data_IF_294564538561
#
_entry.id   IF_294564538561
#
_cell.length_a   1.000
_cell.length_b   1.000
_cell.length_c   1.000
_cell.angle_alpha   90.00
_cell.angle_beta   90.00
_cell.angle_gamma   90.00
#
_symmetry.space_group_name_H-M   'P 1'
#
loop_
_entity.id
_entity.type
_entity.pdbx_description
1 polymer ?
#
# COMPACT_ATOMS: atom_id res chain seq x y z
N UNK A 1 -2.31 1.49 -32.84
CA UNK A 1 -1.89 0.71 -31.49
C UNK A 1 -0.48 1.46 -30.86
N UNK A 2 -0.64 2.52 -30.06
CA UNK A 2 0.15 3.08 -29.63
C UNK A 2 0.85 2.80 -28.30
N UNK A 3 2.16 2.47 -27.72
CA UNK A 3 2.59 2.02 -26.58
C UNK A 3 1.68 2.57 -25.17
N UNK A 4 0.73 3.14 -25.10
CA UNK A 4 0.94 4.16 -24.48
C UNK A 4 -0.30 3.43 -23.42
N UNK A 5 -1.05 2.52 -23.62
CA UNK A 5 -2.03 1.32 -23.14
C UNK A 5 -0.97 0.55 -22.37
N UNK A 6 0.41 0.36 -22.66
CA UNK A 6 1.07 -0.59 -21.85
C UNK A 6 1.73 0.08 -20.63
N UNK A 7 2.57 1.24 -21.28
CA UNK A 7 2.52 2.20 -20.08
C UNK A 7 2.09 2.28 -19.10
N UNK A 8 0.82 2.83 -19.11
CA UNK A 8 -0.46 2.94 -18.17
C UNK A 8 -0.44 1.11 -17.16
N UNK A 9 -0.67 0.35 -17.71
CA UNK A 9 -0.35 -1.00 -17.07
C UNK A 9 1.06 -0.81 -16.10
N UNK A 10 2.01 -0.61 -17.03
CA UNK A 10 3.22 -0.92 -15.97
C UNK A 10 3.16 0.01 -14.83
N UNK A 11 2.50 1.13 -14.96
CA UNK A 11 2.72 2.52 -14.45
C UNK A 11 1.60 1.78 -12.81
N UNK A 12 0.49 1.48 -13.13
CA UNK A 12 -0.34 0.91 -12.10
C UNK A 12 0.42 0.25 -11.11
N UNK A 13 1.01 -0.74 -11.26
CA UNK A 13 1.70 -1.53 -10.78
C UNK A 13 3.01 -1.26 -10.07
N UNK A 14 3.77 -0.30 -10.82
CA UNK A 14 5.37 -0.39 -10.49
C UNK A 14 5.42 1.13 -9.52
N UNK A 15 4.14 1.93 -9.32
CA UNK A 15 3.97 3.03 -8.84
C UNK A 15 3.32 2.68 -7.34
N UNK A 16 2.21 1.62 -6.88
CA UNK A 16 2.09 1.13 -6.18
C UNK A 16 2.84 0.30 -5.50
N UNK A 17 3.43 -0.43 -6.27
CA UNK A 17 4.38 -1.31 -5.62
C UNK A 17 6.09 -0.59 -4.91
N UNK A 18 5.89 0.55 -5.83
CA UNK A 18 7.01 1.25 -4.95
C UNK A 18 6.87 1.65 -3.97
N UNK A 19 5.34 2.58 -3.24
CA UNK A 19 4.89 3.29 -2.81
C UNK A 19 4.58 1.43 -1.61
N UNK A 20 4.69 0.20 -2.12
CA UNK A 20 4.55 -0.45 -0.82
C UNK A 20 6.06 -1.05 -0.49
N UNK A 21 6.47 -1.49 -1.07
CA UNK A 21 8.42 -1.18 -0.86
C UNK A 21 8.93 -0.50 0.23
N UNK A 22 8.64 0.89 -0.13
CA UNK A 22 8.99 2.13 0.59
C UNK A 22 8.09 2.07 2.26
N UNK A 23 7.33 2.00 2.15
CA UNK A 23 5.97 1.75 3.85
C UNK A 23 6.27 0.71 4.32
N UNK A 24 6.58 -0.87 3.68
CA UNK A 24 6.82 -1.98 4.25
C UNK A 24 8.61 -1.99 4.60
N UNK A 25 9.32 -1.19 4.31
CA UNK A 25 10.38 -0.86 4.68
C UNK A 25 10.45 -0.21 5.81
N UNK A 26 9.86 1.10 5.87
CA UNK A 26 9.99 1.68 7.37
C UNK A 26 8.89 1.29 8.23
N UNK A 27 7.98 -0.04 8.42
CA UNK A 27 7.23 0.00 9.27
C UNK A 27 8.40 -1.40 10.07
N UNK A 28 9.29 -1.95 8.76
CA UNK A 28 9.92 -3.14 8.93
C UNK A 28 10.92 -2.63 9.87
N UNK A 29 11.43 -1.48 9.56
CA UNK A 29 12.80 -1.10 10.41
C UNK A 29 12.74 -1.06 12.13
N UNK A 30 10.79 -0.04 11.83
CA UNK A 30 10.56 0.27 13.14
C UNK A 30 10.06 -1.57 14.05
N UNK A 31 9.66 -2.42 13.39
CA UNK A 31 9.57 -3.49 14.04
C UNK A 31 10.82 -4.25 14.29
N UNK A 32 11.87 -4.26 14.00
CA UNK A 32 12.88 -4.95 14.54
C UNK A 32 13.68 -3.72 15.60
N UNK A 33 13.33 -2.93 15.28
CA UNK A 33 13.86 -1.58 16.67
C UNK A 33 13.10 -2.63 17.76
N UNK A 34 11.94 -2.45 17.44
CA UNK A 34 10.38 -2.35 18.76
C UNK A 34 10.73 -3.94 19.49
N UNK A 35 11.49 -4.64 18.18
CA UNK A 35 11.97 -6.43 19.20
C UNK A 35 13.11 -6.49 19.65
N UNK A 36 14.18 -5.20 19.06
CA UNK A 36 15.26 -5.42 20.14
C UNK A 36 15.14 -4.87 21.57
N UNK A 37 13.90 -3.76 21.40
CA UNK A 37 14.10 -2.40 22.66
C UNK A 37 13.33 -3.47 23.61
N UNK A 38 12.25 -4.77 23.33
CA UNK A 38 11.57 -5.54 23.83
C UNK A 38 12.63 -6.44 24.70
N UNK A 39 13.52 -6.93 23.76
CA UNK A 39 14.51 -7.93 24.14
C UNK A 39 15.73 -7.41 25.03
N UNK A 40 15.91 -6.52 24.79
CA UNK A 40 17.08 -5.47 26.31
C UNK A 40 16.26 -4.89 27.15
N UNK A 41 14.99 -5.06 27.15
CA UNK A 41 14.35 -4.77 28.44
C UNK A 41 13.72 -6.34 29.47
N UNK A 42 14.16 -7.45 28.55
CA UNK A 42 13.65 -9.00 29.32
C UNK A 42 11.84 -9.29 28.53
N UNK A 43 11.23 -8.19 28.06
CA UNK A 43 9.79 -7.66 28.21
C UNK A 43 9.71 -8.77 27.01
N UNK A 44 8.62 -9.75 26.63
CA UNK A 44 7.75 -10.20 25.39
C UNK A 44 8.06 -9.16 24.49
N UNK A 45 8.66 -10.26 23.18
CA UNK A 45 8.43 -9.31 21.69
C UNK A 45 6.94 -9.49 21.34
N UNK A 46 6.23 -8.46 20.86
CA UNK A 46 5.14 -8.80 19.92
C UNK A 46 5.44 -9.24 18.76
N UNK A 47 4.77 -10.33 18.31
CA UNK A 47 4.62 -11.14 16.75
C UNK A 47 3.78 -10.14 16.35
N UNK A 48 3.26 -9.77 16.56
CA UNK A 48 1.73 -8.90 16.09
C UNK A 48 2.38 -7.56 14.82
N UNK A 49 3.72 -7.18 15.48
CA UNK A 49 4.14 -6.13 14.54
C UNK A 49 4.42 -6.57 13.42
N UNK A 50 4.97 -8.02 12.82
CA UNK A 50 4.55 -8.38 11.39
C UNK A 50 3.43 -8.16 10.85
N UNK A 51 2.71 -8.23 11.02
CA UNK A 51 1.26 -7.44 10.24
C UNK A 51 1.40 -5.80 10.24
N UNK A 52 1.98 -5.19 11.17
CA UNK A 52 2.17 -3.79 11.19
C UNK A 52 2.97 -3.55 10.11
N UNK A 53 4.29 -4.34 9.87
CA UNK A 53 5.49 -4.36 9.05
C UNK A 53 4.63 -4.96 7.33
N UNK A 54 4.03 -5.80 7.56
CA UNK A 54 3.43 -6.56 6.21
C UNK A 54 1.91 -5.72 5.23
N UNK A 55 1.20 -4.70 6.41
CA UNK A 55 0.29 -3.83 5.57
C UNK A 55 0.29 -3.22 4.71
N UNK A 56 1.20 -2.18 4.45
CA UNK A 56 1.85 -1.25 3.23
C UNK A 56 1.93 -2.71 1.77
N UNK A 57 1.62 -3.63 1.50
CA UNK A 57 1.88 -4.78 0.56
C UNK A 57 0.77 -5.09 0.25
N UNK A 58 -0.32 -4.28 0.82
CA UNK A 58 -2.05 -4.49 -0.02
C UNK A 58 -1.95 -4.07 -1.24
N UNK A 59 -1.05 -2.61 -1.03
CA UNK A 59 -1.09 -1.81 -2.55
C UNK A 59 -0.89 -2.30 -3.57
N UNK A 60 0.66 -3.15 -3.68
CA UNK A 60 1.03 -3.99 -4.55
C UNK A 60 0.13 -5.02 -5.55
N UNK A 61 -1.26 -5.00 -4.36
CA UNK A 61 -2.09 -6.52 -4.90
C UNK A 61 -3.53 -5.21 -5.39
N UNK A 62 -3.41 -4.17 -4.94
CA UNK A 62 -4.82 -3.49 -6.13
C UNK A 62 -3.99 -2.56 -6.88
N UNK A 63 -2.64 -2.11 -6.96
CA UNK A 63 -1.77 -1.96 -8.44
C UNK A 63 -2.02 -3.12 -9.59
N UNK A 64 -1.61 -4.45 -8.80
CA UNK A 64 -1.94 -5.91 -9.59
C UNK A 64 -3.19 -5.37 -10.17
N UNK A 65 -4.51 -5.53 -9.33
CA UNK A 65 -6.09 -5.37 -9.66
C UNK A 65 -6.31 -4.42 -10.58
N UNK A 66 -5.70 -3.02 -10.10
CA UNK A 66 -6.09 -2.10 -11.18
C UNK A 66 -5.20 -2.00 -12.85
N UNK A 67 -4.04 -2.75 -12.94
CA UNK A 67 -3.44 -2.93 -14.32
C UNK A 67 -4.23 -4.23 -14.98
N UNK A 68 -4.95 -5.28 -14.52
CA UNK A 68 -6.05 -6.02 -15.09
C UNK A 68 -7.37 -5.03 -15.19
N UNK A 69 -7.61 -4.44 -14.62
CA UNK A 69 -8.91 -3.47 -15.25
C UNK A 69 -8.49 -2.96 -16.49
N UNK A 70 -7.39 -1.85 -15.93
CA UNK A 70 -6.26 -1.14 -17.84
C UNK A 70 -6.45 -2.29 -18.73
N UNK A 71 -6.52 -3.40 -18.61
CA UNK A 71 -5.76 -4.53 -19.31
C UNK A 71 -7.37 -5.07 -20.83
N UNK A 72 -8.01 -5.00 -19.48
CA UNK A 72 -9.75 -5.93 -19.64
C UNK A 72 -10.51 -3.81 -20.45
N UNK A 73 -10.04 -3.18 -19.76
CA UNK A 73 -11.04 -1.83 -20.73
C UNK A 73 -10.29 -1.05 -21.77
N UNK A 74 -8.82 -1.74 -22.32
CA UNK A 74 -8.32 -1.38 -23.75
C UNK A 74 -8.69 -2.34 -24.66
N UNK A 75 -9.42 -3.70 -23.90
CA UNK A 75 -9.52 -4.88 -24.75
C UNK A 75 -11.37 -4.40 -25.13
N UNK A 76 -11.45 -3.35 -24.37
CA UNK A 76 -13.07 -3.02 -24.97
C UNK A 76 -13.28 -1.72 -25.55
N UNK A 77 -12.18 -1.38 -25.71
CA UNK A 77 -11.84 -0.11 -27.00
C UNK A 77 -11.62 1.31 -26.24
N UNK A 78 -11.09 1.49 -24.48
CA UNK A 78 -10.87 2.45 -23.79
C UNK A 78 -9.90 3.34 -24.69
N UNK A 79 -10.00 4.41 -25.00
CA UNK A 79 -8.76 5.71 -25.02
C UNK A 79 -7.62 5.54 -24.64
N UNK A 80 -6.14 4.83 -25.67
CA UNK A 80 -5.31 4.68 -24.82
C UNK A 80 -4.72 5.77 -23.50
N UNK A 81 -5.01 7.20 -23.99
CA UNK A 81 -4.75 8.42 -23.16
C UNK A 81 -5.59 8.21 -21.99
N UNK A 82 -6.53 7.45 -22.02
CA UNK A 82 -7.71 7.27 -20.70
C UNK A 82 -6.71 5.92 -19.78
N UNK A 83 -6.57 4.87 -20.30
CA UNK A 83 -5.74 3.98 -19.61
C UNK A 83 -4.30 4.15 -19.01
N UNK A 84 -3.48 5.33 -19.58
CA UNK A 84 -2.18 5.87 -19.82
C UNK A 84 -2.41 6.59 -17.95
N UNK A 85 -3.39 7.58 -18.33
CA UNK A 85 -3.66 8.55 -17.27
C UNK A 85 -4.54 7.39 -16.08
N UNK A 86 -5.18 7.00 -16.25
CA UNK A 86 -5.49 6.09 -14.91
C UNK A 86 -4.54 5.21 -14.37
N UNK A 87 -3.53 4.73 -15.20
CA UNK A 87 -2.14 3.98 -14.96
C UNK A 87 -1.20 4.41 -14.00
N UNK A 88 -1.00 6.17 -14.31
CA UNK A 88 0.07 6.61 -13.60
C UNK A 88 -1.11 7.41 -12.44
N UNK A 89 -1.88 8.12 -12.59
CA UNK A 89 -2.69 8.88 -10.99
C UNK A 89 -2.96 7.75 -10.60
N UNK A 90 -3.95 6.57 -10.67
CA UNK A 90 -4.13 5.67 -9.93
C UNK A 90 -2.95 5.06 -9.32
N UNK A 91 -1.91 4.64 -9.91
CA UNK A 91 -0.63 4.09 -9.61
C UNK A 91 -0.22 4.63 -8.31
N UNK A 92 0.06 6.36 -8.24
CA UNK A 92 0.72 7.35 -7.44
C UNK A 92 -0.23 7.33 -6.30
N UNK A 93 -1.06 7.29 -6.62
CA UNK A 93 -2.76 7.43 -5.48
C UNK A 93 -2.66 6.49 -4.71
N UNK A 94 -2.10 5.10 -5.12
CA UNK A 94 -2.51 3.93 -4.40
C UNK A 94 -0.82 3.63 -3.71
N UNK A 95 -0.08 4.41 -4.51
CA UNK A 95 1.22 3.72 -3.88
C UNK A 95 1.92 4.87 -2.11
N UNK A 96 1.19 6.00 -2.72
CA UNK A 96 1.32 7.28 -1.70
C UNK A 96 0.64 6.53 -0.51
N UNK A 97 -0.68 6.09 -0.66
CA UNK A 97 -1.30 5.83 0.70
C UNK A 97 -0.79 4.31 1.27
N UNK A 98 0.32 3.57 0.73
CA UNK A 98 1.37 2.47 0.79
C UNK A 98 2.44 2.95 2.23
N UNK A 99 3.00 4.31 1.18
CA UNK A 99 3.97 5.09 1.57
C UNK A 99 3.38 5.36 3.58
N UNK A 100 2.81 6.30 3.37
CA UNK A 100 1.82 6.74 4.35
C UNK A 100 1.47 5.29 5.22
N UNK A 101 0.86 4.44 5.11
CA UNK A 101 0.46 3.48 5.98
C UNK A 101 1.78 2.86 6.71
N UNK A 102 2.89 2.90 5.86
CA UNK A 102 3.84 2.05 6.35
C UNK A 102 4.36 3.16 7.50
N UNK A 103 4.57 4.67 7.17
CA UNK A 103 4.79 5.37 8.37
C UNK A 103 3.68 5.57 9.74
N UNK A 104 2.72 4.88 9.47
CA UNK A 104 1.59 4.98 10.24
C UNK A 104 2.03 3.65 11.45
N UNK A 105 2.28 2.62 10.64
CA UNK A 105 2.65 1.45 10.59
C UNK A 105 3.90 1.45 12.05
N UNK A 106 4.48 1.65 11.35
CA UNK A 106 6.13 2.24 12.04
C UNK A 106 6.06 2.55 13.75
N UNK A 107 5.20 3.60 13.87
CA UNK A 107 4.63 4.63 14.74
C UNK A 107 3.87 3.17 15.90
N UNK A 108 2.88 2.40 14.92
CA UNK A 108 2.63 1.47 15.98
C UNK A 108 3.24 0.20 16.24
N UNK A 109 4.21 0.09 15.59
CA UNK A 109 5.23 -0.78 16.18
C UNK A 109 6.05 -0.20 17.35
N UNK A 110 6.64 1.06 17.25
CA UNK A 110 7.01 2.13 18.34
C UNK A 110 5.97 1.77 19.94
N UNK A 111 4.89 2.36 19.57
CA UNK A 111 3.86 2.59 20.31
C UNK A 111 3.90 0.95 21.45
N UNK A 112 3.70 0.36 20.55
CA UNK A 112 3.38 -1.33 20.98
C UNK A 112 4.51 -1.59 21.38
N UNK A 113 5.71 -1.91 20.86
CA UNK A 113 6.92 -2.04 21.94
C UNK A 113 6.74 -1.18 22.90
N UNK A 114 6.38 -0.13 23.12
CA UNK A 114 6.41 0.62 24.83
C UNK A 114 5.24 0.08 25.54
N UNK A 115 4.50 0.23 24.79
CA UNK A 115 3.04 0.09 25.94
C UNK A 115 2.31 -1.10 26.22
N UNK A 116 2.83 -2.12 25.08
CA UNK A 116 2.11 -3.82 24.98
C UNK A 116 0.72 -3.45 24.55
N UNK A 117 -0.19 -1.94 24.58
CA UNK A 117 -1.39 -1.56 24.43
C UNK A 117 -1.86 -1.47 22.79
N UNK A 118 -2.79 -0.81 22.65
CA UNK A 118 -3.16 -0.62 21.18
C UNK A 118 -3.81 -1.07 20.49
N UNK A 119 -3.04 -2.20 20.10
CA UNK A 119 -2.97 -3.03 18.82
C UNK A 119 -4.55 -2.78 17.54
N UNK A 120 -5.29 -3.03 18.48
CA UNK A 120 -6.79 -2.81 17.65
C UNK A 120 -6.42 -1.17 17.21
N UNK A 121 -6.33 -0.27 18.19
CA UNK A 121 -6.67 1.04 17.45
C UNK A 121 -5.44 1.32 16.62
N UNK A 122 -4.60 0.58 16.68
CA UNK A 122 -3.44 0.78 15.67
C UNK A 122 -3.83 0.51 14.23
N UNK A 123 -4.74 -0.66 14.14
CA UNK A 123 -4.73 -1.42 12.99
C UNK A 123 -6.24 -0.94 12.70
N UNK A 124 -7.12 0.00 13.31
CA UNK A 124 -8.05 1.05 12.46
C UNK A 124 -7.55 2.11 12.19
N UNK A 125 -6.28 3.32 12.70
CA UNK A 125 -5.84 4.15 11.73
C UNK A 125 -4.98 3.34 10.50
N UNK A 126 -3.91 2.25 10.26
CA UNK A 126 -3.49 1.77 9.56
C UNK A 126 -4.28 1.47 8.51
N UNK A 127 -5.70 0.88 8.56
CA UNK A 127 -6.89 0.52 7.77
C UNK A 127 -7.65 2.09 7.64
N UNK A 128 -7.66 3.34 7.94
CA UNK A 128 -8.15 4.60 7.35
C UNK A 128 -7.24 4.81 6.29
N UNK A 129 -5.47 5.02 6.50
CA UNK A 129 -4.93 5.41 5.37
C UNK A 129 -5.17 4.67 4.25
N UNK A 130 -4.89 2.98 4.71
CA UNK A 130 -5.79 2.17 3.16
C UNK A 130 -6.76 2.69 2.31
N UNK A 131 -7.65 3.22 3.40
CA UNK A 131 -8.90 3.27 2.38
C UNK A 131 -8.90 4.57 1.13
N UNK A 132 -7.59 5.30 1.10
CA UNK A 132 -7.72 6.11 0.12
C UNK A 132 -7.19 4.82 -1.24
N UNK A 133 -6.65 4.12 -0.88
CA UNK A 133 -5.67 3.10 -2.00
C UNK A 133 -7.23 2.40 -2.36
N UNK A 134 -8.38 2.19 -1.38
CA UNK A 134 -9.36 1.20 -1.79
C UNK A 134 -10.13 2.05 -2.80
N UNK A 135 -10.32 3.56 -2.52
CA UNK A 135 -11.26 4.12 -3.03
C UNK A 135 -10.36 4.73 -4.51
N UNK A 136 -9.51 4.91 -4.41
CA UNK A 136 -8.41 5.25 -5.73
C UNK A 136 -8.93 3.90 -6.93
N UNK A 137 -8.75 2.59 -6.32
CA UNK A 137 -8.54 1.75 -7.13
C UNK A 137 -10.50 1.17 -7.35
N UNK A 138 -11.36 1.52 -7.11
CA UNK A 138 -12.92 0.97 -6.91
C UNK A 138 -13.11 2.95 -8.04
N UNK A 139 -12.73 3.94 -7.94
CA UNK A 139 -13.28 5.15 -8.62
C UNK A 139 -12.69 5.22 -10.17
N UNK A 140 -10.84 4.78 -10.03
CA UNK A 140 -10.15 4.24 -11.14
C UNK A 140 -11.18 2.98 -11.90
N UNK A 141 -11.54 1.97 -11.45
CA UNK A 141 -12.24 1.08 -12.38
C UNK A 141 -13.73 1.64 -13.27
N UNK A 142 -14.48 2.20 -12.64
CA UNK A 142 -15.57 3.00 -12.87
C UNK A 142 -15.41 4.11 -13.74
N UNK A 143 -13.89 4.50 -13.61
CA UNK A 143 -13.67 5.27 -15.22
C UNK A 143 -13.51 4.54 -16.22
N UNK A 144 -13.20 3.32 -16.11
CA UNK A 144 -12.77 2.31 -17.25
C UNK A 144 -13.82 1.34 -17.76
N UNK A 145 -15.02 1.85 -17.18
CA UNK A 145 -15.95 1.34 -18.23
C UNK A 145 -16.96 2.25 -18.66
#
# INVERSE_FOLDING_TARGET
MGNLEFIGMACALALSALGSGLGAGAASQAAVGGWKKCYANGKPAPFIMVAFAGAPLTQTIYGFLLMNFIASAVGAGVASSLAFGVGVFGGLAIGLSAWMQGLVSARACDALAETGKGTANYFIVIGIVETVALFTLVFSLLALQ
#
